data_IF_748343107668
#
_entry.id   IF_748343107668
#
_cell.length_a   1.000
_cell.length_b   1.000
_cell.length_c   1.000
_cell.angle_alpha   90.00
_cell.angle_beta   90.00
_cell.angle_gamma   90.00
#
_symmetry.space_group_name_H-M   'P 1'
#
loop_
_entity.id
_entity.type
_entity.pdbx_description
1 polymer ?
#
# COMPACT_ATOMS: atom_id res chain seq x y z
N UNK A 1 12.82 6.26 7.42
CA UNK A 1 11.78 6.67 6.73
C UNK A 1 11.35 4.98 6.19
N UNK A 2 10.45 4.45 5.76
CA UNK A 2 9.73 3.45 5.43
C UNK A 2 8.77 3.54 3.77
N UNK A 3 8.93 2.65 2.94
CA UNK A 3 7.78 2.83 1.95
C UNK A 3 6.78 1.94 1.91
N UNK A 4 5.41 2.22 2.24
CA UNK A 4 4.80 1.36 1.99
C UNK A 4 3.79 1.80 0.69
N UNK A 5 3.12 0.67 0.05
CA UNK A 5 2.13 0.17 -0.84
C UNK A 5 1.18 1.48 -0.76
N UNK A 6 0.89 2.06 -2.19
CA UNK A 6 -0.16 3.41 -2.30
C UNK A 6 -0.94 3.00 -3.06
N UNK A 7 -2.19 2.92 -2.47
CA UNK A 7 -3.34 2.84 -3.24
C UNK A 7 -4.10 3.97 -4.12
N UNK A 8 -3.44 5.07 -3.82
CA UNK A 8 -3.79 6.38 -4.64
C UNK A 8 -2.89 6.86 -5.27
N UNK A 9 -3.50 7.00 -6.73
CA UNK A 9 -2.23 8.00 -7.70
C UNK A 9 -1.96 9.93 -6.99
N UNK A 10 -0.63 9.37 -6.39
CA UNK A 10 0.15 11.15 -6.40
C UNK A 10 -0.72 12.29 -7.62
N UNK A 11 -0.09 11.63 -8.42
CA UNK A 11 -0.94 12.48 -9.29
C UNK A 11 -1.98 13.13 -9.50
N UNK A 12 -3.19 12.94 -8.99
CA UNK A 12 -4.53 12.92 -9.00
C UNK A 12 -4.81 13.08 -7.63
N UNK A 13 -4.26 12.92 -6.65
CA UNK A 13 -4.59 13.56 -4.96
C UNK A 13 -3.16 14.57 -4.44
N UNK A 14 -3.80 15.19 -3.75
CA UNK A 14 -3.30 16.14 -2.71
C UNK A 14 -2.94 17.65 -3.36
N UNK A 15 -1.93 18.41 -2.55
CA UNK A 15 -2.05 20.00 -2.90
C UNK A 15 -1.52 20.25 -4.52
N UNK A 16 -0.58 19.50 -5.09
CA UNK A 16 0.04 19.44 -6.02
C UNK A 16 -0.80 18.86 -7.65
N UNK A 17 -1.67 18.87 -7.20
CA UNK A 17 -2.58 18.13 -8.14
C UNK A 17 -3.88 19.10 -8.55
N UNK A 18 -3.77 19.99 -7.99
CA UNK A 18 -4.75 21.46 -7.98
C UNK A 18 -4.09 22.51 -9.15
N UNK A 19 -5.23 22.99 -10.04
CA UNK A 19 -5.18 23.76 -10.52
C UNK A 19 -4.74 25.41 -9.86
N UNK A 20 -3.78 25.80 -10.34
CA UNK A 20 -2.80 26.85 -9.75
C UNK A 20 -2.58 26.92 -8.53
N UNK A 21 -2.07 25.19 -8.11
CA UNK A 21 -1.36 25.14 -7.10
C UNK A 21 0.29 26.01 -7.03
N UNK A 22 0.47 26.85 -5.94
CA UNK A 22 1.90 27.28 -5.82
C UNK A 22 2.48 26.34 -6.16
N UNK A 23 4.26 26.29 -6.90
CA UNK A 23 5.12 25.52 -6.65
C UNK A 23 6.12 25.94 -5.34
N UNK A 24 6.57 24.98 -4.83
CA UNK A 24 7.06 23.86 -3.60
C UNK A 24 8.65 25.25 -3.52
N UNK A 25 8.34 26.11 -2.40
CA UNK A 25 10.04 27.09 -2.32
C UNK A 25 10.51 27.20 -0.87
N UNK A 26 12.07 27.17 -0.87
CA UNK A 26 12.24 27.36 0.41
C UNK A 26 13.11 28.36 0.98
N UNK A 27 13.24 28.28 2.28
CA UNK A 27 13.57 29.43 2.97
C UNK A 27 14.75 29.18 3.78
N UNK A 28 15.34 30.10 4.01
CA UNK A 28 17.24 29.79 4.90
C UNK A 28 16.31 29.13 6.30
N UNK A 29 16.91 28.10 6.55
CA UNK A 29 17.37 26.85 7.45
C UNK A 29 17.36 27.52 8.93
N UNK A 30 16.29 27.17 9.40
CA UNK A 30 17.13 27.61 10.84
C UNK A 30 17.92 27.03 11.89
N UNK A 31 18.23 27.24 12.65
CA UNK A 31 19.43 27.05 13.61
C UNK A 31 18.40 25.99 14.24
N UNK A 32 18.76 24.50 15.06
CA UNK A 32 18.74 23.59 15.84
C UNK A 32 19.63 22.51 15.98
N UNK A 33 19.48 22.40 17.54
CA UNK A 33 20.20 20.91 17.89
C UNK A 33 19.16 19.60 17.25
N UNK A 34 19.83 18.51 16.40
CA UNK A 34 19.08 17.23 15.50
C UNK A 34 19.38 16.46 17.23
N UNK A 35 18.54 15.85 17.57
CA UNK A 35 18.52 14.73 17.85
C UNK A 35 19.20 13.63 17.90
N UNK A 36 19.80 12.48 18.04
CA UNK A 36 20.81 11.30 17.58
C UNK A 36 20.52 11.01 16.48
N UNK A 37 21.34 10.80 15.72
CA UNK A 37 21.11 9.51 14.47
C UNK A 37 20.69 8.34 14.76
N UNK A 38 19.58 8.35 13.67
CA UNK A 38 19.00 6.78 13.60
C UNK A 38 19.17 6.18 12.66
N UNK A 39 20.62 6.44 12.47
CA UNK A 39 20.75 5.78 10.66
C UNK A 39 21.07 3.95 10.92
N UNK A 40 21.25 3.79 11.86
CA UNK A 40 21.82 2.47 12.12
C UNK A 40 20.43 1.51 12.26
N UNK A 41 19.44 2.28 13.07
CA UNK A 41 17.96 1.63 13.10
C UNK A 41 17.67 1.63 12.40
N UNK A 42 17.40 2.89 11.74
CA UNK A 42 16.97 2.83 9.73
C UNK A 42 17.11 1.67 9.03
N UNK A 43 18.52 1.22 8.82
CA UNK A 43 19.29 0.34 7.98
C UNK A 43 18.72 -0.93 8.16
N UNK A 44 18.89 -1.32 9.72
CA UNK A 44 18.48 -2.72 9.83
C UNK A 44 16.71 -2.68 9.93
N UNK A 45 16.19 -1.77 10.13
CA UNK A 45 14.87 -2.18 9.82
C UNK A 45 13.93 -1.69 8.98
N UNK A 46 14.41 -1.05 7.75
CA UNK A 46 14.37 -1.59 6.57
C UNK A 46 14.87 -2.83 6.07
N UNK A 47 15.54 -3.50 6.39
CA UNK A 47 16.46 -4.72 5.96
C UNK A 47 14.68 -5.85 6.63
N UNK A 48 14.75 -5.56 7.72
CA UNK A 48 13.61 -6.33 8.60
C UNK A 48 12.50 -6.66 7.63
N UNK A 49 12.24 -4.67 7.12
CA UNK A 49 10.55 -4.76 6.66
C UNK A 49 10.93 -5.44 5.42
N UNK A 50 11.87 -5.26 4.60
CA UNK A 50 11.70 -5.87 3.07
C UNK A 50 11.72 -7.36 3.65
N UNK A 51 12.15 -8.05 3.87
CA UNK A 51 12.69 -9.66 4.18
C UNK A 51 11.09 -10.01 4.73
N UNK A 52 10.36 -9.42 5.22
CA UNK A 52 8.55 -9.58 5.79
C UNK A 52 8.04 -9.16 4.60
N UNK A 53 7.85 -8.28 4.24
CA UNK A 53 6.92 -7.40 3.35
C UNK A 53 7.13 -9.00 1.77
N UNK A 54 8.47 -9.62 1.08
CA UNK A 54 8.10 -10.35 0.18
C UNK A 54 7.40 -11.72 0.69
N UNK A 55 6.97 -11.69 1.79
CA UNK A 55 6.69 -12.79 2.49
C UNK A 55 4.80 -12.54 2.60
N UNK A 56 4.19 -11.33 3.17
CA UNK A 56 3.27 -10.97 3.60
C UNK A 56 1.85 -11.43 2.98
N UNK A 57 0.93 -11.87 3.34
CA UNK A 57 -0.03 -12.39 2.25
C UNK A 57 -0.80 -10.59 2.41
N UNK A 58 -0.72 -9.94 3.14
CA UNK A 58 -1.67 -8.77 3.17
C UNK A 58 -0.95 -7.94 1.99
N UNK A 59 0.02 -7.88 2.20
CA UNK A 59 1.10 -6.78 1.01
C UNK A 59 0.64 -7.45 -0.24
N UNK A 60 1.04 -8.57 -0.59
CA UNK A 60 1.09 -9.54 -1.87
C UNK A 60 -0.24 -9.17 -1.93
N UNK A 61 -1.56 -9.05 -1.74
CA UNK A 61 -2.68 -8.75 -2.21
C UNK A 61 -3.02 -7.83 -2.23
N UNK A 62 -2.54 -6.20 -1.44
CA UNK A 62 -2.38 -5.43 -1.64
C UNK A 62 -1.94 -4.61 -3.08
N UNK A 63 -0.55 -5.04 -3.51
CA UNK A 63 0.41 -4.92 -4.20
C UNK A 63 -0.20 -5.36 -5.89
N UNK A 64 -0.94 -6.25 -5.77
CA UNK A 64 -1.72 -7.06 -7.09
C UNK A 64 -3.17 -6.21 -7.00
N UNK A 65 -3.87 -5.70 -6.21
CA UNK A 65 -5.07 -4.60 -5.88
C UNK A 65 -4.19 -3.42 -7.18
N UNK A 66 -3.31 -2.95 -6.55
CA UNK A 66 -2.53 -2.04 -7.36
C UNK A 66 -1.86 -1.73 -8.22
N UNK A 67 -1.43 -3.28 -9.00
CA UNK A 67 -1.25 -3.16 -10.45
C UNK A 67 -2.10 -3.30 -11.27
N UNK A 68 -3.54 -3.90 -10.88
CA UNK A 68 -4.85 -4.45 -11.22
C UNK A 68 -5.47 -2.00 -11.51
N UNK A 69 -5.64 -1.99 -10.35
CA UNK A 69 -5.99 -0.47 -10.83
C UNK A 69 -5.06 0.22 -11.69
N UNK A 70 -3.78 0.30 -11.78
CA UNK A 70 -2.53 0.81 -12.45
C UNK A 70 -3.54 0.32 -13.93
N UNK A 71 -3.04 -0.89 -14.05
CA UNK A 71 -3.75 -1.25 -15.63
C UNK A 71 -4.65 -0.65 -16.32
N UNK A 72 -6.03 -0.95 -15.22
CA UNK A 72 -7.22 -0.08 -15.08
C UNK A 72 -6.83 1.56 -15.46
N UNK A 73 -6.58 2.19 -14.93
CA UNK A 73 -5.80 3.57 -14.82
C UNK A 73 -5.47 4.30 -16.19
N UNK A 74 -4.75 3.01 -16.42
CA UNK A 74 -3.57 3.71 -18.10
C UNK A 74 -4.26 3.49 -18.90
N UNK A 75 -6.01 3.04 -19.43
CA UNK A 75 -6.84 2.79 -20.43
C UNK A 75 -7.46 4.08 -20.67
N UNK A 76 -6.67 4.69 -21.77
CA UNK A 76 -7.49 6.13 -22.54
C UNK A 76 -8.79 6.04 -23.13
N UNK A 77 -9.17 4.60 -23.22
CA UNK A 77 -10.27 4.53 -24.40
C UNK A 77 -11.30 3.45 -23.73
N UNK A 78 -12.86 3.81 -24.04
CA UNK A 78 -13.51 2.45 -23.93
C UNK A 78 -14.12 1.90 -24.80
N UNK A 79 -14.43 0.84 -24.97
CA UNK A 79 -15.47 0.93 -25.61
C UNK A 79 -16.63 0.65 -26.11
N UNK A 80 -17.26 1.08 -27.01
CA UNK A 80 -18.76 1.04 -27.13
C UNK A 80 -19.57 0.42 -27.29
N UNK A 81 -18.80 -0.59 -28.04
CA UNK A 81 -19.64 -2.05 -28.33
C UNK A 81 -19.77 -2.97 -27.13
N UNK A 82 -21.47 -3.13 -26.93
CA UNK A 82 -22.18 -3.90 -25.64
C UNK A 82 -21.10 -4.95 -25.53
N UNK A 83 -21.17 -6.25 -25.93
CA UNK A 83 -20.73 -7.31 -26.07
C UNK A 83 -18.72 -7.21 -25.36
N UNK A 84 -18.39 -6.34 -26.34
CA UNK A 84 -16.63 -5.80 -25.65
C UNK A 84 -16.88 -5.09 -24.20
N UNK A 85 -17.57 -4.58 -23.81
CA UNK A 85 -17.65 -4.07 -22.27
C UNK A 85 -18.84 -5.15 -21.35
N UNK A 86 -19.36 -6.20 -21.56
CA UNK A 86 -19.61 -7.52 -20.86
C UNK A 86 -18.73 -7.94 -20.74
N UNK A 87 -18.05 -8.32 -21.77
CA UNK A 87 -16.26 -9.09 -21.68
C UNK A 87 -15.76 -8.59 -20.69
N UNK A 88 -15.21 -7.04 -20.64
CA UNK A 88 -14.72 -6.39 -20.48
C UNK A 88 -14.81 -6.72 -19.04
N UNK A 89 -16.03 -6.34 -18.32
CA UNK A 89 -16.91 -6.60 -16.93
C UNK A 89 -16.16 -7.52 -16.51
N UNK A 90 -16.77 -8.82 -17.15
CA UNK A 90 -16.71 -10.21 -16.58
C UNK A 90 -14.94 -10.39 -16.46
N UNK A 91 -14.38 -9.82 -16.98
CA UNK A 91 -12.96 -9.97 -16.90
C UNK A 91 -12.25 -9.50 -15.50
N UNK A 92 -13.21 -8.35 -15.20
CA UNK A 92 -12.49 -7.31 -14.14
C UNK A 92 -12.79 -7.95 -13.03
N UNK A 93 -14.21 -8.21 -13.00
CA UNK A 93 -14.86 -8.84 -11.49
C UNK A 93 -14.25 -10.42 -11.63
N UNK A 94 -13.69 -11.63 -12.64
CA UNK A 94 -13.06 -12.70 -12.40
C UNK A 94 -11.64 -12.33 -11.79
N UNK A 95 -10.36 -11.58 -12.06
CA UNK A 95 -9.71 -10.95 -11.48
C UNK A 95 -10.02 -10.32 -10.11
N UNK A 96 -10.52 -9.55 -9.72
CA UNK A 96 -10.77 -9.47 -8.59
C UNK A 96 -11.02 -10.13 -7.24
N UNK A 97 -12.29 -11.02 -7.65
CA UNK A 97 -12.54 -12.59 -7.19
C UNK A 97 -11.22 -13.71 -7.16
N UNK A 98 -10.37 -13.66 -8.16
CA UNK A 98 -9.24 -14.62 -7.97
C UNK A 98 -8.09 -14.00 -7.28
N UNK A 99 -7.68 -12.70 -7.15
CA UNK A 99 -7.02 -11.93 -6.37
C UNK A 99 -7.70 -12.46 -4.56
N UNK A 100 -8.51 -12.06 -4.69
CA UNK A 100 -9.50 -11.98 -3.26
C UNK A 100 -9.56 -13.03 -2.45
N UNK A 101 -9.56 -14.46 -3.26
CA UNK A 101 -9.52 -15.75 -3.29
C UNK A 101 -8.13 -16.47 -3.02
N UNK A 102 -7.17 -15.77 -3.28
CA UNK A 102 -5.78 -16.22 -3.73
C UNK A 102 -5.58 -15.58 -1.92
N UNK A 103 -6.02 -14.34 -1.46
CA UNK A 103 -5.53 -13.45 -0.59
C UNK A 103 -6.58 -14.69 1.00
N UNK A 104 -7.76 -15.02 0.95
CA UNK A 104 -8.49 -15.68 1.75
C UNK A 104 -7.84 -17.02 1.81
N UNK A 105 -7.50 -17.72 0.88
CA UNK A 105 -6.64 -18.71 0.86
C UNK A 105 -5.20 -18.23 1.83
N UNK A 106 -4.72 -17.78 1.48
CA UNK A 106 -3.27 -17.55 2.39
C UNK A 106 -3.39 -17.43 3.97
N UNK A 107 -4.70 -17.03 3.98
CA UNK A 107 -5.01 -16.74 5.63
C UNK A 107 -6.40 -17.60 6.05
N UNK A 108 -6.01 -18.77 5.55
CA UNK A 108 -6.68 -19.68 6.01
C UNK A 108 -8.52 -19.60 5.90
N UNK A 109 -8.77 -18.93 5.27
CA UNK A 109 -10.35 -18.49 5.00
C UNK A 109 -10.88 -19.13 3.79
N UNK A 110 -12.60 -19.31 3.91
CA UNK A 110 -13.21 -20.26 2.46
C UNK A 110 -13.30 -19.03 1.22
N UNK A 111 -13.45 -19.41 0.14
CA UNK A 111 -13.15 -18.92 -0.99
C UNK A 111 -14.50 -18.22 -1.17
N UNK A 112 -14.95 -17.11 -1.63
CA UNK A 112 -16.09 -16.71 -2.21
C UNK A 112 -16.60 -16.99 -3.76
N UNK A 113 -17.54 -16.73 -3.75
CA UNK A 113 -18.68 -17.41 -5.19
C UNK A 113 -18.01 -15.85 -5.70
N UNK A 114 -18.68 -15.06 -4.97
CA UNK A 114 -19.08 -13.59 -5.54
C UNK A 114 -18.20 -12.48 -5.21
N UNK A 115 -17.43 -11.74 -5.87
CA UNK A 115 -17.21 -10.46 -5.13
C UNK A 115 -17.86 -9.30 -5.03
N UNK A 116 -18.20 -8.61 -3.93
CA UNK A 116 -19.39 -7.52 -3.58
C UNK A 116 -18.57 -6.70 -2.74
N UNK A 117 -18.52 -5.42 -3.93
CA UNK A 117 -17.31 -4.28 -2.72
C UNK A 117 -18.34 -3.78 -1.79
N UNK A 118 -19.61 -4.00 -1.85
CA UNK A 118 -20.54 -3.31 -0.73
C UNK A 118 -20.99 -4.07 0.54
N UNK A 119 -21.14 -5.09 0.32
CA UNK A 119 -21.49 -6.32 0.88
C UNK A 119 -20.36 -7.07 1.54
N UNK A 120 -19.53 -7.42 1.41
CA UNK A 120 -18.03 -7.87 2.13
C UNK A 120 -17.75 -7.18 2.65
N UNK A 121 -17.00 -7.50 4.18
CA UNK A 121 -16.25 -6.89 4.94
C UNK A 121 -15.24 -6.58 4.05
N UNK A 122 -14.99 -5.95 3.26
CA UNK A 122 -13.80 -5.71 2.15
C UNK A 122 -12.80 -5.64 2.98
N UNK A 123 -11.06 -6.14 2.75
CA UNK A 123 -10.60 -6.52 3.67
C UNK A 123 -9.99 -5.56 4.02
N UNK A 124 -9.92 -4.72 4.88
CA UNK A 124 -9.77 -3.42 5.02
C UNK A 124 -8.27 -3.05 4.62
N UNK A 125 -7.37 -2.57 3.83
CA UNK A 125 -6.32 -1.87 3.82
C UNK A 125 -5.78 -1.46 4.52
N UNK A 126 -6.27 -1.05 5.63
CA UNK A 126 -5.92 -0.60 6.72
C UNK A 126 -5.29 -0.85 7.80
N UNK A 127 -6.42 -2.70 7.86
CA UNK A 127 -5.80 -3.24 8.90
C UNK A 127 -4.32 -3.88 8.38
N UNK A 128 -4.86 -4.48 6.95
CA UNK A 128 -3.12 -4.87 6.40
C UNK A 128 -1.78 -4.10 6.91
N UNK A 129 -2.54 -2.96 6.15
CA UNK A 129 -0.82 -1.57 6.69
C UNK A 129 -0.79 -1.25 7.93
N UNK A 130 -1.74 -0.94 8.99
CA UNK A 130 -1.54 -0.76 10.30
C UNK A 130 -1.06 -2.34 10.99
N UNK A 131 -1.19 -3.35 10.90
CA UNK A 131 -0.79 -4.48 11.15
C UNK A 131 0.82 -4.54 10.92
N UNK A 132 1.53 -4.43 10.03
CA UNK A 132 2.37 -4.03 9.56
C UNK A 132 3.19 -2.81 10.09
N UNK A 133 2.49 -1.29 10.30
CA UNK A 133 3.27 -0.39 11.45
C UNK A 133 3.20 -1.30 12.36
N UNK A 134 2.45 -1.95 13.21
CA UNK A 134 2.71 -2.46 14.32
C UNK A 134 4.10 -3.02 14.28
N UNK A 135 4.19 -4.31 13.26
CA UNK A 135 5.37 -5.39 13.67
C UNK A 135 6.33 -4.42 13.30
N UNK A 136 6.79 -3.03 12.03
CA UNK A 136 7.10 -2.44 12.01
C UNK A 136 7.80 -1.14 13.81
N UNK A 137 6.94 -1.36 14.23
CA UNK A 137 7.28 -0.34 15.63
C UNK A 137 7.65 -1.21 16.97
N UNK A 138 7.35 -2.56 16.58
CA UNK A 138 7.74 -3.52 17.57
C UNK A 138 9.32 -3.92 17.35
N UNK A 139 9.71 -3.57 15.68
CA UNK A 139 11.54 -3.93 15.57
C UNK A 139 11.97 -2.71 15.99
N UNK A 140 11.33 -1.43 15.38
CA UNK A 140 11.88 -0.28 16.57
C UNK A 140 12.58 -0.07 17.66
N UNK A 141 11.48 -0.77 18.83
CA UNK A 141 10.97 -0.68 20.30
C UNK A 141 12.54 -1.41 20.46
N UNK A 142 12.84 -2.88 19.86
CA UNK A 142 13.67 -3.96 20.38
C UNK A 142 15.19 -3.90 19.12
N UNK A 143 15.19 -3.00 18.60
CA UNK A 143 16.51 -2.01 17.86
C UNK A 143 17.32 -1.21 18.92
N UNK A 144 16.50 -0.18 19.23
CA UNK A 144 16.79 1.09 19.87
C UNK A 144 17.51 0.67 21.08
N UNK A 145 17.09 -0.27 21.66
CA UNK A 145 17.09 -1.15 23.18
C UNK A 145 18.49 -1.38 22.91
N UNK A 146 19.01 -2.90 21.51
CA UNK A 146 19.63 -3.13 21.28
C UNK A 146 21.08 -2.54 21.17
N UNK A 147 20.85 -1.16 20.27
CA UNK A 147 21.86 0.29 20.07
C UNK A 147 21.79 1.17 21.36
N UNK A 148 21.32 0.80 22.70
CA UNK A 148 21.25 1.71 23.56
C UNK A 148 21.26 3.14 22.78
N UNK A 149 19.70 3.14 22.09
CA UNK A 149 19.49 4.68 22.78
C UNK A 149 17.91 4.45 23.87
N UNK A 150 18.08 5.71 24.60
CA UNK A 150 17.11 6.25 25.24
C UNK A 150 16.07 7.34 25.13
N UNK A 151 14.70 7.11 25.12
CA UNK A 151 13.83 8.10 24.80
C UNK A 151 12.82 8.19 25.96
#
# INVERSE_FOLDING_TARGET
>A
DLKYPQLYKIEDTGESSLDGALPWDTTVRTSYNPYRNLQVIQTELFARYQERSLKDPGLTYLNQRIEMISKLNSQTSIPLNLDARKSRKKHYEQLELDIENTYLRSIGKEPIEKFDSDDTETIDFKKILMNQTHLVMADFINLSNNFNFSW
#
